data_IF_334294830188
#
_entry.id   IF_334294830188
#
_cell.length_a   1.000
_cell.length_b   1.000
_cell.length_c   1.000
_cell.angle_alpha   90.00
_cell.angle_beta   90.00
_cell.angle_gamma   90.00
#
_symmetry.space_group_name_H-M   'P 1'
#
loop_
_entity.id
_entity.type
_entity.pdbx_description
1 polymer ?
#
# COMPACT_ATOMS: atom_id res chain seq x y z
N UNK A 1 -11.44 -18.30 -0.84
CA UNK A 1 -10.89 -17.12 -1.36
C UNK A 1 -9.61 -17.09 -0.83
N UNK A 2 -8.56 -17.77 -1.87
CA UNK A 2 -7.20 -17.57 -1.33
C UNK A 2 -6.49 -16.26 -1.85
N UNK A 3 -6.01 -15.80 -0.44
CA UNK A 3 -5.30 -15.07 -0.35
C UNK A 3 -4.01 -14.80 -0.43
N UNK A 4 -3.28 -14.32 -1.40
CA UNK A 4 -1.67 -14.22 -1.23
C UNK A 4 -1.01 -13.01 -0.85
N UNK A 5 -0.52 -13.00 0.66
CA UNK A 5 0.76 -11.90 0.72
C UNK A 5 1.54 -12.37 -0.43
N UNK A 6 2.38 -11.56 -1.05
CA UNK A 6 3.09 -11.79 -2.33
C UNK A 6 4.89 -11.65 -1.15
N UNK A 7 5.78 -12.89 -1.24
CA UNK A 7 6.79 -12.81 -0.56
C UNK A 7 7.96 -12.76 -1.79
N UNK A 8 8.39 -11.42 -1.71
CA UNK A 8 9.50 -11.18 -2.62
C UNK A 8 10.53 -10.80 -1.75
N UNK A 9 10.57 -11.57 -0.69
CA UNK A 9 11.81 -11.06 0.36
C UNK A 9 11.94 -9.71 1.14
N UNK A 10 11.06 -9.07 1.25
CA UNK A 10 11.00 -7.92 1.28
C UNK A 10 9.61 -7.57 2.23
N UNK A 11 9.94 -6.97 3.48
CA UNK A 11 8.30 -6.44 4.39
C UNK A 11 8.37 -7.27 5.41
N UNK A 12 7.43 -6.97 5.90
CA UNK A 12 6.57 -7.36 7.80
C UNK A 12 5.23 -8.63 7.31
N UNK A 13 5.86 -9.10 6.18
CA UNK A 13 4.47 -10.34 5.88
C UNK A 13 3.87 -10.94 6.99
N UNK A 14 4.61 -11.58 8.15
CA UNK A 14 3.90 -12.22 9.73
C UNK A 14 2.87 -11.23 10.02
N UNK A 15 3.14 -9.63 10.25
CA UNK A 15 2.48 -8.67 11.28
C UNK A 15 0.85 -8.71 10.79
N UNK A 16 1.01 -8.67 8.97
CA UNK A 16 -0.23 -8.23 8.22
C UNK A 16 -0.66 -9.76 8.22
N UNK A 17 -0.24 -11.53 8.11
CA UNK A 17 -1.15 -11.97 8.09
C UNK A 17 -1.43 -12.63 9.43
N UNK A 18 -0.61 -11.96 10.67
CA UNK A 18 -1.38 -12.24 11.98
C UNK A 18 -2.86 -11.63 12.15
N UNK A 19 -2.57 -10.08 11.46
CA UNK A 19 -3.79 -9.16 11.90
C UNK A 19 -5.27 -9.89 10.85
N UNK A 20 -4.71 -10.15 9.88
CA UNK A 20 -5.79 -10.90 9.12
C UNK A 20 -6.57 -12.42 9.70
N UNK A 21 -5.01 -12.96 10.18
CA UNK A 21 -5.80 -14.38 10.89
C UNK A 21 -6.81 -13.69 12.41
N UNK A 22 -6.21 -12.89 12.64
CA UNK A 22 -7.18 -12.37 14.12
C UNK A 22 -8.70 -11.96 13.60
N UNK A 23 -9.07 -11.57 12.09
CA UNK A 23 -10.03 -11.29 12.04
C UNK A 23 -10.79 -12.18 11.30
N UNK A 24 -10.28 -13.57 11.54
CA UNK A 24 -10.90 -14.71 10.77
C UNK A 24 -10.39 -14.76 8.96
N UNK A 25 -9.38 -14.33 9.05
CA UNK A 25 -9.50 -14.63 7.43
C UNK A 25 -7.58 -14.97 7.51
N UNK A 26 -7.59 -16.49 6.71
CA UNK A 26 -6.43 -17.27 6.45
C UNK A 26 -6.30 -16.60 4.84
N UNK A 27 -4.87 -16.54 5.35
CA UNK A 27 -3.82 -15.59 3.73
C UNK A 27 -2.39 -16.97 3.99
N UNK A 28 -2.34 -16.97 2.55
CA UNK A 28 -0.57 -17.41 2.55
C UNK A 28 0.22 -16.60 1.78
N UNK A 29 1.53 -16.70 2.53
CA UNK A 29 2.27 -15.97 2.14
C UNK A 29 3.54 -17.16 1.09
N UNK A 30 3.73 -16.54 -0.10
CA UNK A 30 4.56 -16.97 -1.14
C UNK A 30 4.97 -15.52 -2.15
N UNK A 31 6.30 -16.69 -2.67
CA UNK A 31 6.79 -15.85 -3.61
C UNK A 31 6.38 -17.10 -4.93
N UNK A 32 6.02 -17.97 -4.87
CA UNK A 32 5.64 -18.88 -5.96
C UNK A 32 4.40 -18.49 -7.00
N UNK A 33 5.02 -18.29 -8.56
CA UNK A 33 3.77 -18.27 -9.11
C UNK A 33 2.45 -18.81 -9.35
N UNK A 34 2.20 -20.36 -9.09
CA UNK A 34 1.09 -21.26 -8.84
C UNK A 34 0.32 -20.21 -7.62
N UNK A 35 0.88 -19.73 -6.77
CA UNK A 35 0.01 -19.65 -5.74
C UNK A 35 -0.36 -17.58 -5.89
N UNK A 36 0.40 -17.26 -6.54
CA UNK A 36 -0.14 -16.03 -7.17
C UNK A 36 -0.91 -15.87 -8.17
N UNK A 37 -0.97 -17.02 -9.15
CA UNK A 37 -2.33 -17.45 -10.20
C UNK A 37 -3.68 -17.87 -9.62
N UNK A 38 -3.41 -18.81 -8.61
CA UNK A 38 -4.42 -19.31 -8.06
C UNK A 38 -5.16 -18.00 -6.70
N UNK A 39 -4.40 -17.48 -6.69
CA UNK A 39 -5.09 -16.17 -5.80
C UNK A 39 -6.60 -15.46 -5.91
N UNK A 40 -7.13 -15.42 -5.17
CA UNK A 40 -8.47 -14.27 -5.58
C UNK A 40 -7.93 -13.07 -5.32
N UNK A 41 -7.00 -12.75 -4.50
CA UNK A 41 -6.41 -11.16 -3.91
C UNK A 41 -5.04 -11.41 -3.47
N UNK A 42 -4.31 -10.26 -3.87
CA UNK A 42 -2.90 -10.10 -3.72
C UNK A 42 -2.85 -9.14 -2.89
N UNK A 43 -1.86 -9.46 -1.86
CA UNK A 43 -1.00 -8.29 -0.95
C UNK A 43 0.26 -8.48 -1.15
N UNK A 44 0.72 -6.79 -1.70
CA UNK A 44 2.09 -6.48 -1.95
C UNK A 44 2.52 -5.14 -0.58
N UNK A 45 2.71 -6.05 0.25
CA UNK A 45 3.35 -5.32 1.31
C UNK A 45 5.07 -4.78 0.97
N UNK A 46 5.41 -3.81 1.60
CA UNK A 46 7.03 -3.82 1.27
C UNK A 46 7.67 -2.70 2.79
N UNK A 47 8.74 -3.04 3.04
CA UNK A 47 9.35 -2.08 3.78
C UNK A 47 10.86 -1.56 3.60
N UNK A 48 11.33 -0.50 4.13
CA UNK A 48 12.95 -0.18 3.48
C UNK A 48 12.81 0.79 2.30
N UNK A 49 13.92 0.84 1.50
CA UNK A 49 14.26 1.83 0.33
C UNK A 49 13.85 1.05 -0.61
N UNK A 50 13.09 2.18 -1.63
CA UNK A 50 12.28 2.05 -3.25
C UNK A 50 13.11 1.36 -3.96
N UNK A 51 14.26 1.81 -4.51
CA UNK A 51 15.41 0.62 -5.42
C UNK A 51 15.49 -0.77 -4.67
N UNK A 52 15.75 -0.92 -3.49
CA UNK A 52 16.01 -2.47 -2.81
C UNK A 52 14.36 -3.10 -3.34
N UNK A 53 13.48 -2.38 -2.68
CA UNK A 53 12.25 -3.43 -2.82
C UNK A 53 11.68 -3.54 -4.36
N UNK A 54 12.23 -2.37 -5.58
CA UNK A 54 12.05 -2.50 -7.15
C UNK A 54 12.83 -3.82 -7.81
N UNK A 55 14.52 -3.79 -7.12
CA UNK A 55 15.60 -4.78 -7.25
C UNK A 55 14.82 -6.47 -7.05
N UNK A 56 14.70 -6.73 -5.27
CA UNK A 56 14.08 -7.74 -4.98
C UNK A 56 13.12 -7.98 -5.75
N UNK A 57 11.83 -7.45 -6.21
CA UNK A 57 10.98 -7.69 -6.97
C UNK A 57 11.08 -8.39 -8.02
N UNK A 58 11.88 -7.38 -9.06
CA UNK A 58 12.62 -7.94 -10.22
C UNK A 58 13.61 -9.60 -10.07
N UNK A 59 13.61 -9.35 -9.41
CA UNK A 59 14.84 -10.63 -9.14
C UNK A 59 14.23 -11.84 -8.42
N UNK A 60 13.05 -11.54 -7.88
CA UNK A 60 11.96 -12.68 -8.01
C UNK A 60 11.41 -13.21 -8.66
N UNK A 61 11.58 -12.44 -10.14
CA UNK A 61 10.54 -13.03 -11.47
C UNK A 61 9.31 -13.06 -11.40
N UNK A 62 8.88 -12.52 -10.27
CA UNK A 62 7.83 -12.51 -10.23
C UNK A 62 6.65 -10.91 -11.20
N UNK A 63 7.56 -9.96 -11.42
CA UNK A 63 6.82 -8.66 -11.93
C UNK A 63 6.26 -9.04 -13.07
N UNK A 64 6.40 -10.18 -13.68
CA UNK A 64 5.88 -10.35 -15.25
C UNK A 64 3.95 -11.24 -14.96
N UNK A 65 4.36 -11.99 -13.95
CA UNK A 65 2.99 -12.61 -13.25
C UNK A 65 2.03 -11.84 -12.71
N UNK A 66 2.94 -10.85 -12.12
CA UNK A 66 1.79 -9.79 -11.24
C UNK A 66 1.45 -9.09 -12.34
N UNK A 67 2.47 -8.45 -13.52
CA UNK A 67 1.68 -7.60 -14.26
C UNK A 67 -0.05 -8.42 -15.65
N UNK A 68 0.17 -9.60 -15.35
CA UNK A 68 -0.56 -10.51 -15.73
C UNK A 68 -1.72 -10.93 -15.82
N UNK A 69 -1.80 -11.31 -13.69
CA UNK A 69 -2.64 -11.19 -13.10
C UNK A 69 -3.14 -9.93 -12.30
N UNK A 70 -2.54 -9.24 -12.48
CA UNK A 70 -3.39 -7.40 -11.78
C UNK A 70 -3.61 -6.77 -13.26
N UNK A 71 -3.03 -6.40 -13.83
CA UNK A 71 -3.60 -5.61 -15.18
C UNK A 71 -4.08 -6.05 -16.14
N UNK A 72 -4.17 -7.66 -16.23
CA UNK A 72 -4.96 -8.29 -17.02
C UNK A 72 -6.20 -9.14 -17.01
N UNK A 73 -5.69 -9.27 -16.23
CA UNK A 73 -6.94 -10.67 -15.12
C UNK A 73 -7.71 -9.66 -14.21
N UNK A 74 -7.43 -8.07 -14.05
CA UNK A 74 -8.20 -7.07 -12.78
C UNK A 74 -7.85 -8.36 -11.63
N UNK A 75 -6.87 -8.61 -11.35
CA UNK A 75 -7.16 -9.17 -9.91
C UNK A 75 -7.22 -8.55 -8.59
N UNK A 76 -7.64 -7.93 -7.45
CA UNK A 76 -7.88 -7.38 -6.57
C UNK A 76 -6.38 -7.32 -6.20
N UNK A 77 -5.67 -6.11 -5.85
CA UNK A 77 -4.33 -5.81 -5.26
C UNK A 77 -4.28 -4.94 -4.08
N UNK A 78 -3.54 -4.95 -2.93
CA UNK A 78 -3.21 -4.34 -1.80
C UNK A 78 -1.92 -4.13 -2.17
N UNK A 79 -1.54 -2.87 -2.21
CA UNK A 79 -0.12 -2.24 -1.74
C UNK A 79 -0.23 -1.80 -0.36
N UNK A 80 1.07 -2.32 0.42
CA UNK A 80 1.14 -1.42 1.85
C UNK A 80 2.88 -1.16 1.45
N UNK A 81 2.34 0.27 2.00
CA UNK A 81 3.92 1.49 2.47
C UNK A 81 4.12 1.49 1.68
N UNK A 82 5.68 0.88 1.47
CA UNK A 82 6.80 0.51 0.21
C UNK A 82 5.54 0.13 -0.89
N UNK A 83 5.25 -0.79 -0.29
CA UNK A 83 4.34 -1.64 -1.75
C UNK A 83 3.70 -0.40 -2.51
N UNK A 84 2.77 -0.03 -1.81
CA UNK A 84 1.94 1.15 -2.66
C UNK A 84 2.96 2.07 -3.81
N UNK A 85 4.36 2.21 -3.03
CA UNK A 85 4.93 3.05 -3.53
C UNK A 85 5.46 2.31 -5.13
N UNK A 86 5.79 1.19 -5.00
CA UNK A 86 5.96 0.06 -5.97
C UNK A 86 5.18 0.57 -7.17
N UNK A 87 4.15 0.33 -6.75
CA UNK A 87 2.76 0.90 -8.26
C UNK A 87 2.87 1.80 -8.54
N UNK A 88 3.72 2.92 -7.91
CA UNK A 88 3.61 4.05 -9.16
C UNK A 88 5.20 3.85 -9.40
N UNK A 89 5.35 4.86 -10.22
CA UNK A 89 6.43 4.78 -12.03
C UNK A 89 7.80 5.18 -11.54
N UNK A 90 8.05 5.50 -10.24
CA UNK A 90 9.76 5.80 -9.67
C UNK A 90 9.36 6.81 -8.21
N UNK A 91 11.06 6.44 -7.48
CA UNK A 91 10.85 6.71 -6.52
C UNK A 91 11.83 8.39 -6.65
N UNK A 92 11.81 9.66 -5.82
CA UNK A 92 12.67 10.38 -5.69
C UNK A 92 13.82 9.87 -4.44
N UNK A 93 13.41 8.57 -4.08
CA UNK A 93 14.57 7.72 -3.14
C UNK A 93 15.75 7.08 -3.71
N UNK A 94 15.08 6.85 -5.25
CA UNK A 94 16.34 6.31 -6.02
C UNK A 94 16.11 5.87 -7.34
N UNK A 95 16.74 5.57 -8.14
CA UNK A 95 16.55 5.06 -9.85
C UNK A 95 15.87 4.78 -10.62
N UNK A 96 15.70 3.17 -9.80
CA UNK A 96 14.83 2.09 -10.36
C UNK A 96 13.20 2.50 -10.59
N UNK A 97 12.81 2.42 -11.85
CA UNK A 97 11.19 2.19 -12.11
C UNK A 97 10.85 1.29 -11.47
N UNK A 98 9.37 2.11 -11.01
CA UNK A 98 8.43 1.25 -10.59
C UNK A 98 7.97 0.49 -11.06
N UNK A 99 6.82 -0.42 -10.75
CA UNK A 99 6.05 -0.70 -11.47
C UNK A 99 4.87 -0.10 -12.38
N UNK A 100 5.17 0.85 -12.76
CA UNK A 100 3.72 1.87 -13.06
C UNK A 100 2.49 1.81 -13.44
N UNK A 101 2.15 0.72 -12.78
CA UNK A 101 0.87 0.38 -12.67
C UNK A 101 -0.22 1.90 -12.61
N UNK A 102 0.06 3.04 -11.71
CA UNK A 102 -0.71 4.02 -11.16
C UNK A 102 0.46 5.14 -11.51
N UNK A 103 -0.13 6.04 -12.19
CA UNK A 103 0.49 7.30 -12.83
C UNK A 103 0.68 8.43 -11.94
N UNK A 104 1.98 8.41 -11.63
CA UNK A 104 2.57 9.59 -10.32
C UNK A 104 3.72 8.52 -9.97
N UNK A 105 4.66 9.29 -8.84
CA UNK A 105 5.72 9.47 -8.23
C UNK A 105 5.62 9.29 -7.02
N UNK A 106 6.70 8.38 -6.66
CA UNK A 106 6.83 8.61 -4.72
C UNK A 106 7.76 9.81 -4.15
N UNK A 107 7.80 10.81 -3.82
CA UNK A 107 8.46 11.89 -3.48
C UNK A 107 8.83 12.78 -2.36
N UNK A 108 9.82 13.00 -1.95
CA UNK A 108 10.32 13.22 -0.20
C UNK A 108 9.39 14.37 -0.14
N UNK A 109 9.62 13.70 1.34
CA UNK A 109 8.31 15.49 1.93
C UNK A 109 9.32 16.60 2.07
N UNK A 110 9.00 17.61 1.31
CA UNK A 110 9.56 19.08 1.54
C UNK A 110 9.58 19.68 2.95
N UNK A 111 10.83 19.31 3.61
CA UNK A 111 11.11 20.25 4.96
C UNK A 111 11.24 21.24 4.93
N UNK A 112 10.91 22.29 4.27
CA UNK A 112 10.97 23.83 4.27
C UNK A 112 9.11 24.51 4.46
N UNK A 113 8.18 23.05 4.31
CA UNK A 113 7.03 23.03 4.54
C UNK A 113 6.89 22.63 5.96
N UNK A 114 7.59 21.74 6.70
CA UNK A 114 7.07 21.48 7.86
C UNK A 114 7.09 22.72 8.62
N UNK A 115 6.51 21.86 9.68
CA UNK A 115 6.07 23.22 11.33
C UNK A 115 6.96 22.70 11.93
N UNK A 116 7.93 23.87 13.10
CA UNK A 116 8.35 23.42 14.32
C UNK A 116 7.98 22.07 14.96
N UNK A 117 8.57 20.99 14.81
CA UNK A 117 8.53 20.08 15.65
C UNK A 117 8.38 18.84 14.86
N UNK A 118 7.54 19.16 13.40
CA UNK A 118 7.82 18.10 12.79
C UNK A 118 9.17 17.51 12.01
N UNK A 119 9.19 16.00 11.88
CA UNK A 119 10.71 15.36 11.66
C UNK A 119 9.77 14.31 10.49
N UNK A 120 11.33 13.93 9.65
CA UNK A 120 11.53 13.19 8.61
C UNK A 120 12.20 11.96 9.36
N UNK A 121 12.03 10.82 9.13
CA UNK A 121 10.59 10.15 9.03
C UNK A 121 8.57 10.74 9.83
N UNK A 122 7.77 10.82 8.21
CA UNK A 122 6.37 10.87 9.50
C UNK A 122 6.10 9.58 10.10
N UNK A 123 6.31 10.14 11.15
CA UNK A 123 6.56 8.79 12.14
C UNK A 123 5.55 8.93 13.09
N UNK A 124 4.24 8.19 13.56
CA UNK A 124 3.06 7.86 14.40
C UNK A 124 1.87 8.18 13.75
N UNK A 125 0.66 8.39 14.60
CA UNK A 125 -0.50 8.36 14.23
C UNK A 125 -0.81 9.20 13.59
N UNK A 126 -1.40 9.59 12.55
CA UNK A 126 -2.40 10.69 11.67
C UNK A 126 -3.77 10.24 11.51
N UNK A 127 -4.84 11.29 11.39
CA UNK A 127 -6.13 11.20 10.69
C UNK A 127 -6.04 11.12 9.16
N UNK A 128 -6.89 10.81 8.69
CA UNK A 128 -7.14 10.63 6.98
C UNK A 128 -8.20 12.00 7.60
N UNK A 129 -7.93 12.86 6.69
CA UNK A 129 -8.99 14.15 6.99
C UNK A 129 -9.78 13.90 5.80
N UNK A 130 -9.46 13.72 4.57
CA UNK A 130 -10.44 12.94 3.57
C UNK A 130 -10.32 11.67 2.61
N UNK A 131 -11.48 11.03 2.53
CA UNK A 131 -11.14 9.94 1.52
C UNK A 131 -12.62 10.25 0.97
N UNK A 132 -12.56 9.41 -0.23
CA UNK A 132 -14.06 9.26 -1.33
C UNK A 132 -14.57 8.19 -0.69
N UNK A 133 -15.85 8.12 -0.89
CA UNK A 133 -16.81 7.06 -0.34
C UNK A 133 -15.72 5.97 -1.53
N UNK A 134 -15.27 5.12 -0.82
CA UNK A 134 -14.89 4.07 -1.16
C UNK A 134 -15.09 2.43 -0.49
N UNK A 135 -15.00 1.24 -1.24
CA UNK A 135 -14.71 0.02 -1.02
C UNK A 135 -14.03 -0.28 0.98
N UNK A 136 -13.18 0.14 0.47
CA UNK A 136 -12.51 0.19 1.57
C UNK A 136 -12.16 0.90 3.01
N UNK A 137 -12.44 1.86 3.08
CA UNK A 137 -13.60 2.62 4.16
C UNK A 137 -15.01 2.36 4.33
N UNK A 138 -15.88 1.52 3.97
CA UNK A 138 -16.68 0.91 3.79
C UNK A 138 -17.34 0.87 5.44
N UNK A 139 -18.30 1.54 5.71
CA UNK A 139 -18.44 1.71 7.74
C UNK A 139 -17.35 1.89 8.38
N UNK A 140 -16.18 2.29 7.97
CA UNK A 140 -15.39 2.73 8.78
C UNK A 140 -15.77 3.54 10.08
N UNK A 141 -14.91 3.12 10.81
CA UNK A 141 -15.13 3.89 12.31
C UNK A 141 -15.20 5.88 12.12
N UNK A 142 -15.63 6.39 12.93
CA UNK A 142 -15.68 8.13 13.03
C UNK A 142 -13.94 8.36 13.45
N UNK A 143 -13.82 9.19 12.92
CA UNK A 143 -12.27 10.01 12.44
C UNK A 143 -11.18 8.84 12.84
N UNK A 144 -11.24 8.20 11.10
CA UNK A 144 -10.30 7.22 11.28
C UNK A 144 -8.48 7.46 11.31
N UNK A 145 -7.72 7.10 11.83
CA UNK A 145 -6.74 7.50 12.30
C UNK A 145 -5.54 6.38 12.12
N UNK A 146 -4.34 6.02 11.03
CA UNK A 146 -3.57 5.31 11.07
C UNK A 146 -2.34 5.58 11.64
N UNK A 147 -1.48 4.44 11.15
CA UNK A 147 -0.25 4.66 12.01
C UNK A 147 0.61 4.56 10.49
N UNK A 148 1.56 5.55 10.76
CA UNK A 148 2.62 6.00 9.49
C UNK A 148 3.87 5.79 9.90
N UNK A 149 4.86 5.68 9.04
CA UNK A 149 6.64 5.48 8.95
C UNK A 149 7.15 5.29 7.98
N UNK A 150 7.23 7.12 7.36
CA UNK A 150 7.20 7.08 6.12
C UNK A 150 8.37 8.65 5.60
N UNK A 151 9.37 8.70 4.98
CA UNK A 151 10.35 9.92 4.31
C UNK A 151 9.61 10.56 3.09
N UNK A 152 8.83 9.56 2.26
CA UNK A 152 8.72 9.54 0.91
C UNK A 152 6.93 9.20 0.96
N UNK A 153 6.37 9.91 0.33
CA UNK A 153 4.92 9.97 0.30
C UNK A 153 4.65 9.90 -1.47
N UNK A 154 3.34 9.42 -1.72
CA UNK A 154 2.55 9.17 -3.20
C UNK A 154 2.11 10.82 -3.75
N UNK A 155 2.23 10.85 -4.92
CA UNK A 155 2.33 12.18 -5.84
C UNK A 155 2.02 11.69 -7.33
N UNK A 156 0.46 11.95 -6.85
CA UNK A 156 -0.31 11.13 -8.65
C UNK A 156 -0.26 12.20 -9.39
N UNK A 157 -0.52 11.88 -10.15
CA UNK A 157 -0.57 12.95 -12.01
C UNK A 157 -2.53 13.01 -11.84
N UNK A 158 -3.36 11.99 -11.39
CA UNK A 158 -4.53 11.79 -11.50
C UNK A 158 -5.59 12.13 -10.01
N UNK A 159 -6.08 13.49 -10.37
CA UNK A 159 -6.55 13.87 -8.33
C UNK A 159 -7.79 12.40 -8.11
N UNK A 160 -8.48 11.57 -9.19
CA UNK A 160 -9.10 10.63 -9.72
C UNK A 160 -8.49 9.42 -8.46
N UNK A 161 -7.35 9.23 -8.99
CA UNK A 161 -6.91 8.24 -8.41
C UNK A 161 -6.40 8.13 -6.78
N UNK A 162 -6.57 9.46 -6.10
CA UNK A 162 -6.17 9.88 -4.79
C UNK A 162 -7.65 9.39 -3.85
N UNK A 163 -7.16 8.38 -3.30
CA UNK A 163 -8.44 7.38 -2.73
C UNK A 163 -8.90 8.20 -1.09
N UNK A 164 -7.21 8.30 -0.66
CA UNK A 164 -7.55 8.99 0.52
C UNK A 164 -6.21 10.18 0.81
N UNK A 165 -6.87 10.94 1.33
CA UNK A 165 -5.27 11.75 1.99
C UNK A 165 -5.08 12.37 3.57
N UNK A 166 -3.75 12.37 3.72
CA UNK A 166 -3.29 13.01 5.78
C UNK A 166 -2.62 14.24 5.08
N UNK A 167 -2.62 14.95 6.32
CA UNK A 167 -2.12 16.55 6.19
C UNK A 167 -0.53 15.89 7.37
N UNK A 168 0.67 16.69 6.56
CA UNK A 168 1.60 16.65 7.58
C UNK A 168 2.43 17.75 6.84
N UNK A 169 2.16 18.83 7.18
CA UNK A 169 3.05 20.15 6.96
C UNK A 169 2.02 20.40 5.27
N UNK A 170 1.82 19.79 4.76
CA UNK A 170 0.84 19.95 3.74
C UNK A 170 -0.03 18.16 3.47
N UNK A 171 -0.70 18.15 2.78
CA UNK A 171 -2.08 17.32 2.54
C UNK A 171 -0.37 16.31 1.11
N UNK A 172 -1.02 15.01 1.65
CA UNK A 172 -0.37 13.91 0.56
C UNK A 172 -1.62 13.20 0.57
N UNK A 173 -0.92 12.08 -0.41
CA UNK A 173 -1.86 10.55 -0.94
C UNK A 173 -1.42 9.81 -0.48
N UNK A 174 -2.27 9.67 1.03
CA UNK A 174 -2.47 8.64 2.29
C UNK A 174 -2.77 7.37 1.90
N UNK A 175 -3.76 7.34 0.85
CA UNK A 175 -3.82 6.21 -0.59
C UNK A 175 -4.55 6.37 -1.81
N UNK A 176 -4.44 5.15 -2.44
CA UNK A 176 -4.50 4.86 -4.18
C UNK A 176 -6.05 3.97 -4.30
N UNK A 177 -6.43 4.76 -5.38
CA UNK A 177 -7.55 3.37 -6.22
C UNK A 177 -7.85 3.68 -7.28
N UNK A 178 -7.85 2.59 -8.30
CA UNK A 178 -7.93 2.90 -9.69
C UNK A 178 -8.24 1.06 -10.12
N UNK A 179 -9.61 0.87 -10.54
CA UNK A 179 -9.62 0.16 -10.64
C UNK A 179 -9.81 -1.30 -9.83
N UNK A 180 -8.94 -2.17 -9.94
CA UNK A 180 -8.64 -3.04 -8.94
C UNK A 180 -7.53 -3.04 -8.11
N UNK A 181 -6.52 -1.91 -8.63
CA UNK A 181 -5.41 -1.70 -7.93
C UNK A 181 -5.99 -0.54 -6.57
N UNK A 182 -5.45 -1.20 -4.91
CA UNK A 182 -5.91 -0.23 -4.21
C UNK A 182 -4.32 -0.49 -3.28
N UNK A 183 -4.06 0.77 -2.51
CA UNK A 183 -3.03 0.97 -1.75
C UNK A 183 -2.92 1.71 -1.14
N UNK A 184 -2.38 1.69 0.03
CA UNK A 184 -2.32 2.95 1.14
C UNK A 184 -0.77 2.90 1.95
N UNK A 185 -0.54 4.25 1.76
CA UNK A 185 0.93 4.56 2.79
C UNK A 185 1.18 4.30 4.58
N UNK A 186 -0.19 4.40 4.98
CA UNK A 186 0.01 3.81 6.35
C UNK A 186 -0.06 2.12 6.23
N UNK A 187 0.49 1.50 7.41
CA UNK A 187 0.23 0.25 8.31
C UNK A 187 -0.63 -0.19 8.79
N UNK A 188 -2.11 -0.73 8.14
CA UNK A 188 -3.40 -1.51 8.58
C UNK A 188 -2.59 -2.39 9.69
N UNK A 189 -1.70 -3.14 9.58
CA UNK A 189 -1.19 -4.27 10.33
C UNK A 189 -0.39 -3.33 11.71
N UNK A 190 -0.45 -2.23 11.94
CA UNK A 190 -0.05 -1.69 13.16
C UNK A 190 -1.24 -0.68 14.04
N UNK A 191 -2.31 -0.60 13.22
CA UNK A 191 -3.30 0.47 13.24
C UNK A 191 -4.46 -0.01 13.47
N UNK A 192 -4.39 -1.07 14.49
CA UNK A 192 -4.99 -1.64 15.21
C UNK A 192 -6.90 -1.81 14.72
N UNK A 193 -7.42 -1.19 15.37
CA UNK A 193 -9.04 -1.62 14.84
C UNK A 193 -9.62 -0.72 13.71
N UNK A 194 -8.58 0.29 13.18
CA UNK A 194 -8.61 1.00 11.75
C UNK A 194 -8.12 0.19 10.76
N UNK A 195 -7.19 -0.92 11.33
CA UNK A 195 -6.40 -1.30 10.43
C UNK A 195 -7.03 -2.52 10.03
N UNK A 196 -7.56 -3.35 10.96
CA UNK A 196 -8.44 -4.29 11.09
C UNK A 196 -9.52 -4.52 10.30
N UNK A 197 -10.28 -3.30 10.20
CA UNK A 197 -11.65 -2.71 9.73
C UNK A 197 -11.00 -2.88 8.40
N UNK A 198 -9.96 -1.70 7.74
CA UNK A 198 -9.79 -1.42 6.26
C UNK A 198 -9.91 -2.96 5.67
N UNK A 199 -8.27 -3.94 6.40
CA UNK A 199 -8.10 -5.05 6.15
C UNK A 199 -9.61 -5.60 5.48
N UNK A 200 -10.80 -6.44 6.77
CA UNK A 200 -11.85 -6.57 6.40
C UNK A 200 -12.91 -6.08 5.12
N UNK A 201 -12.20 -4.82 4.95
CA UNK A 201 -13.04 -4.09 3.49
C UNK A 201 -12.61 -4.49 2.34
N UNK A 202 -11.02 -4.58 2.35
CA UNK A 202 -11.04 -5.27 1.03
C UNK A 202 -10.92 -6.65 1.16
N UNK A 203 -11.02 -7.68 2.24
CA UNK A 203 -11.37 -8.99 1.82
C UNK A 203 -13.16 -9.24 1.09
N UNK A 204 -13.58 -8.23 1.75
CA UNK A 204 -15.08 -8.68 1.77
C UNK A 204 -15.72 -8.12 -0.09
N UNK A 205 -14.95 -6.67 -0.01
CA UNK A 205 -15.64 -5.94 -1.65
C UNK A 205 -14.84 -5.65 -2.40
N UNK A 206 -13.29 -6.12 -2.75
CA UNK A 206 -12.76 -6.20 -3.71
C UNK A 206 -12.97 -8.09 -3.62
#
# INVERSE_FOLDING_TARGET
MPITIIDYGVGNLRSIQNMLKKIGIDVKISGRAEDIQSAEKLILPGVGHFDYGMQHLCESGLVGILNDEVLIKKKPILGICLGVQLLTQSSEEGNEKGLGWIKGKTVAFDRNRLSSGQKIPHMGWAEINAYVQSKLFTAMYDDPRFYFVHSYHLQLDYPEDVLAQAHYGYDFAAGIEHENIVGVQFHPEKSHKFGMKLLENFVKYY
#
